data_IF_283254071675
#
_entry.id   IF_283254071675
#
_cell.length_a   1.000
_cell.length_b   1.000
_cell.length_c   1.000
_cell.angle_alpha   90.00
_cell.angle_beta   90.00
_cell.angle_gamma   90.00
#
_symmetry.space_group_name_H-M   'P 1'
#
loop_
_entity.id
_entity.type
_entity.pdbx_description
1 polymer ?
#
# COMPACT_ATOMS: atom_id res chain seq x y z
N UNK A 1 -11.78 -3.77 -16.25
CA UNK A 1 -10.47 -3.50 -15.77
C UNK A 1 -10.70 -3.04 -14.03
N UNK A 2 -10.48 -1.70 -14.13
CA UNK A 2 -10.79 -0.60 -13.27
C UNK A 2 -11.53 -1.01 -12.22
N UNK A 3 -12.75 -0.90 -12.54
CA UNK A 3 -14.28 -1.46 -11.67
C UNK A 3 -13.43 -2.64 -10.61
N UNK A 4 -13.46 -3.25 -10.93
CA UNK A 4 -12.53 -4.41 -10.35
C UNK A 4 -11.76 -4.80 -9.36
N UNK A 5 -10.72 -3.99 -9.87
CA UNK A 5 -9.68 -3.38 -8.60
C UNK A 5 -10.52 -2.48 -7.89
N UNK A 6 -11.00 -1.75 -7.97
CA UNK A 6 -11.85 -0.58 -6.81
C UNK A 6 -12.47 -1.56 -6.23
N UNK A 7 -13.15 -2.78 -6.81
CA UNK A 7 -13.99 -3.17 -6.30
C UNK A 7 -13.44 -4.30 -4.48
N UNK A 8 -12.08 -5.09 -5.72
CA UNK A 8 -11.18 -5.50 -4.49
C UNK A 8 -10.49 -5.24 -4.07
N UNK A 9 -9.63 -3.65 -4.56
CA UNK A 9 -8.65 -3.84 -3.76
C UNK A 9 -8.96 -1.90 -2.38
N UNK A 10 -10.61 -1.75 -2.78
CA UNK A 10 -11.35 -0.58 -1.87
C UNK A 10 -12.39 -0.97 -1.48
N UNK A 11 -13.27 -1.38 -2.24
CA UNK A 11 -14.78 -1.89 -1.42
C UNK A 11 -14.92 -2.86 -0.53
N UNK A 12 -13.77 -4.03 -0.68
CA UNK A 12 -13.89 -5.23 -0.25
C UNK A 12 -13.33 -5.16 1.22
N UNK A 13 -12.68 -3.79 1.63
CA UNK A 13 -12.31 -3.59 3.19
C UNK A 13 -13.32 -3.08 3.96
N UNK A 14 -14.21 -2.35 3.44
CA UNK A 14 -15.53 -1.67 4.28
C UNK A 14 -16.29 -3.10 4.25
N UNK A 15 -16.78 -4.37 3.37
CA UNK A 15 -17.06 -5.23 3.67
C UNK A 15 -16.34 -5.96 4.96
N UNK A 16 -15.43 -6.48 4.98
CA UNK A 16 -14.42 -7.48 6.07
C UNK A 16 -14.77 -5.72 7.32
N UNK A 17 -14.58 -5.05 7.26
CA UNK A 17 -14.70 -4.38 8.43
C UNK A 17 -16.01 -4.07 9.15
N UNK A 18 -17.34 -4.25 8.09
CA UNK A 18 -18.69 -3.97 8.30
C UNK A 18 -18.98 -5.75 8.90
N UNK A 19 -18.29 -6.44 8.55
CA UNK A 19 -18.69 -8.07 9.17
C UNK A 19 -17.98 -8.27 10.39
N UNK A 20 -16.31 -8.19 10.52
CA UNK A 20 -16.19 -8.57 11.70
C UNK A 20 -15.88 -7.73 12.57
N UNK A 21 -16.06 -6.16 12.70
CA UNK A 21 -15.92 -4.38 13.89
C UNK A 21 -17.05 -4.82 14.71
N UNK A 22 -18.23 -5.11 14.09
CA UNK A 22 -18.98 -5.32 15.74
C UNK A 22 -18.49 -6.39 17.10
N UNK A 23 -18.32 -7.93 16.30
CA UNK A 23 -17.88 -8.63 17.07
C UNK A 23 -16.25 -8.44 17.95
N UNK A 24 -15.70 -6.97 17.19
CA UNK A 24 -14.28 -6.65 18.35
C UNK A 24 -14.87 -5.59 19.15
N UNK A 25 -15.76 -4.85 18.74
CA UNK A 25 -16.18 -4.05 19.78
C UNK A 25 -17.20 -4.67 21.10
N UNK A 26 -17.62 -5.58 20.70
CA UNK A 26 -18.53 -6.37 21.65
C UNK A 26 -17.60 -7.27 22.60
N UNK A 27 -16.28 -7.59 22.34
CA UNK A 27 -14.95 -8.73 23.22
C UNK A 27 -13.98 -7.27 23.52
N UNK A 28 -14.22 -6.23 22.78
CA UNK A 28 -13.63 -5.23 23.12
C UNK A 28 -12.05 -5.35 22.73
N UNK A 29 -11.83 -6.35 21.86
CA UNK A 29 -10.35 -6.38 21.42
C UNK A 29 -10.64 -6.92 19.76
N UNK A 30 -9.80 -5.99 19.15
CA UNK A 30 -9.33 -6.40 17.63
C UNK A 30 -7.88 -5.95 17.27
N UNK A 31 -7.91 -6.15 16.01
CA UNK A 31 -6.42 -5.29 15.11
C UNK A 31 -7.22 -5.72 13.87
N UNK A 32 -7.49 -4.49 13.11
CA UNK A 32 -7.21 -4.25 11.88
C UNK A 32 -5.84 -4.69 10.94
N UNK A 33 -5.58 -4.75 10.02
CA UNK A 33 -4.70 -4.50 9.36
C UNK A 33 -4.91 -4.39 7.94
N UNK A 34 -4.43 -2.73 7.74
CA UNK A 34 -4.70 -2.91 5.81
C UNK A 34 -3.28 -2.82 5.45
N UNK A 35 -3.66 -3.57 3.60
CA UNK A 35 -2.36 -3.43 3.13
C UNK A 35 -2.39 -3.41 1.93
N UNK A 36 -1.54 -1.20 1.68
CA UNK A 36 -1.66 -0.53 0.71
C UNK A 36 0.12 -1.36 0.55
N UNK A 37 0.50 -0.13 -0.58
CA UNK A 37 1.73 0.41 -1.02
C UNK A 37 2.52 1.54 -0.86
N UNK A 38 3.43 1.66 -1.07
CA UNK A 38 3.67 2.78 -1.12
C UNK A 38 3.45 3.70 -2.13
N UNK A 39 3.03 2.83 -3.63
CA UNK A 39 2.26 3.48 -4.69
C UNK A 39 0.58 4.26 -3.79
N UNK A 40 0.20 3.72 -2.84
CA UNK A 40 -0.28 4.49 -2.10
C UNK A 40 -0.02 6.09 -1.84
N UNK A 41 0.83 6.35 -1.81
CA UNK A 41 1.81 7.63 -0.94
C UNK A 41 2.34 8.40 -1.96
N UNK A 42 2.68 7.69 -3.34
CA UNK A 42 2.63 8.13 -4.15
C UNK A 42 2.59 7.60 -5.22
N UNK A 43 2.54 8.90 -6.23
CA UNK A 43 2.04 8.12 -7.94
C UNK A 43 3.35 7.15 -8.41
N UNK A 44 2.73 6.21 -9.17
CA UNK A 44 3.91 5.34 -9.77
C UNK A 44 3.57 5.11 -11.60
N UNK A 45 4.61 5.23 -12.45
CA UNK A 45 4.46 4.85 -13.62
C UNK A 45 3.99 3.69 -13.97
N UNK A 46 3.08 3.05 -15.17
CA UNK A 46 2.69 2.17 -15.19
C UNK A 46 1.50 1.31 -14.30
N UNK A 47 1.02 2.18 -13.04
CA UNK A 47 0.39 1.82 -11.99
C UNK A 47 -1.35 2.77 -11.89
N UNK A 48 -1.43 3.42 -12.86
CA UNK A 48 -2.84 4.48 -12.32
C UNK A 48 -3.90 4.05 -11.71
N UNK A 49 -4.48 3.27 -12.03
CA UNK A 49 -5.81 2.51 -11.64
C UNK A 49 -5.35 1.94 -9.89
N UNK A 50 -4.43 1.00 -10.08
CA UNK A 50 -3.48 0.42 -8.92
C UNK A 50 -3.44 1.44 -8.15
N UNK A 51 -2.56 2.83 -8.02
CA UNK A 51 -2.24 3.38 -7.25
C UNK A 51 -3.35 4.22 -6.72
N UNK A 52 -4.64 4.96 -7.65
CA UNK A 52 -6.06 5.55 -7.37
C UNK A 52 -6.69 3.87 -6.18
N UNK A 53 -6.25 2.70 -6.08
CA UNK A 53 -6.66 1.80 -5.40
C UNK A 53 -5.93 2.02 -4.16
N UNK A 54 -5.06 2.17 -4.03
CA UNK A 54 -4.17 2.10 -3.17
C UNK A 54 -3.81 3.53 -1.82
N UNK A 55 -3.95 4.65 -2.52
CA UNK A 55 -4.35 6.21 -2.36
C UNK A 55 -5.84 5.83 -1.88
N UNK A 56 -6.92 5.49 -2.06
CA UNK A 56 -8.21 5.09 -1.56
C UNK A 56 -8.06 4.28 -0.30
N UNK A 57 -6.99 3.39 -0.35
CA UNK A 57 -7.40 2.25 0.93
C UNK A 57 -5.92 3.03 2.32
N UNK A 58 -5.48 4.47 1.89
CA UNK A 58 -4.83 4.49 3.10
C UNK A 58 -5.87 5.32 3.31
N UNK A 59 -6.44 6.81 2.46
CA UNK A 59 -7.68 7.03 3.20
C UNK A 59 -8.95 6.74 4.23
N UNK A 60 -9.10 5.34 3.51
CA UNK A 60 -10.07 4.30 4.03
C UNK A 60 -9.45 3.99 5.74
N UNK A 61 -8.44 4.10 5.76
CA UNK A 61 -7.44 3.21 7.07
C UNK A 61 -7.39 4.71 8.18
N UNK A 62 -6.99 5.42 7.38
CA UNK A 62 -6.82 7.00 8.52
C UNK A 62 -8.34 7.53 8.66
N UNK A 63 -9.31 7.10 7.90
CA UNK A 63 -10.50 7.35 8.52
C UNK A 63 -11.26 6.77 9.93
N UNK A 64 -11.02 5.55 9.18
CA UNK A 64 -11.57 4.77 10.40
C UNK A 64 -10.98 4.70 11.41
N UNK A 65 -9.35 5.07 11.68
CA UNK A 65 -8.50 4.62 13.42
C UNK A 65 -8.94 6.13 13.43
N UNK A 66 -9.68 6.98 12.88
CA UNK A 66 -9.56 8.36 14.03
C UNK A 66 -11.14 8.01 14.21
N UNK A 67 -11.93 7.53 13.31
CA UNK A 67 -13.39 7.45 13.84
C UNK A 67 -13.20 6.57 14.89
N UNK A 68 -12.84 5.18 15.20
CA UNK A 68 -12.43 4.34 16.05
C UNK A 68 -11.92 5.06 17.56
N UNK A 69 -10.84 5.86 17.16
CA UNK A 69 -10.18 6.81 18.39
C UNK A 69 -11.53 7.83 18.91
N UNK A 70 -11.76 8.14 18.21
CA UNK A 70 -12.99 9.57 18.65
C UNK A 70 -13.93 9.01 19.10
N UNK A 71 -14.53 7.77 19.25
CA UNK A 71 -16.08 6.97 19.56
C UNK A 71 -15.22 6.60 21.15
N UNK A 72 -14.15 6.62 21.15
CA UNK A 72 -13.15 5.99 22.00
C UNK A 72 -13.19 4.25 22.40
N UNK A 73 -12.96 3.63 21.18
CA UNK A 73 -12.51 2.15 21.14
C UNK A 73 -11.24 2.35 20.81
N UNK A 74 -10.12 2.54 21.53
CA UNK A 74 -9.04 1.89 21.91
C UNK A 74 -8.19 1.43 21.95
N UNK A 75 -9.52 0.37 22.10
CA UNK A 75 -9.13 -1.22 22.55
C UNK A 75 -8.63 -2.08 21.06
N UNK A 76 -9.49 -1.60 19.97
CA UNK A 76 -9.17 -1.84 18.27
C UNK A 76 -8.09 -1.52 17.96
N UNK A 77 -7.32 -2.16 17.23
CA UNK A 77 -5.81 -1.85 17.40
C UNK A 77 -5.57 -1.55 15.50
N UNK A 78 -5.03 -1.02 14.62
CA UNK A 78 -4.97 -1.21 13.83
C UNK A 78 -3.30 -0.65 13.04
N UNK A 79 -3.07 -1.23 12.24
CA UNK A 79 -2.03 -0.79 11.13
C UNK A 79 -2.20 -1.08 9.45
N UNK A 80 -1.90 -0.61 9.15
CA UNK A 80 -1.85 -0.10 7.91
C UNK A 80 -0.22 -0.09 7.03
N UNK A 81 -0.32 -1.18 6.11
CA UNK A 81 1.32 -1.53 5.72
C UNK A 81 1.39 -0.71 4.39
N UNK A 82 2.49 -0.09 4.03
CA UNK A 82 2.53 0.25 2.54
C UNK A 82 4.58 0.11 2.01
N UNK A 83 4.29 -1.47 1.37
CA UNK A 83 5.61 -1.73 1.06
C UNK A 83 5.62 -1.33 -0.26
N UNK A 84 6.90 -1.28 -0.54
CA UNK A 84 8.12 -1.35 -1.82
C UNK A 84 7.32 -2.39 -2.60
N UNK A 85 8.33 -2.60 -3.84
CA UNK A 85 8.04 -3.18 -4.86
C UNK A 85 8.67 -4.72 -4.43
N UNK A 86 8.19 -5.94 -4.34
CA UNK A 86 7.87 -7.12 -3.60
C UNK A 86 8.28 -8.41 -5.01
N UNK A 87 8.91 -9.41 -4.86
CA UNK A 87 9.40 -10.52 -5.57
C UNK A 87 8.46 -11.25 -5.61
N UNK A 88 7.06 -10.94 -5.94
CA UNK A 88 5.81 -12.31 -6.02
C UNK A 88 5.62 -12.24 -7.67
N UNK A 89 6.21 -11.56 -8.40
CA UNK A 89 5.84 -11.59 -9.82
C UNK A 89 4.73 -10.33 -10.48
N UNK A 90 4.62 -9.70 -9.55
CA UNK A 90 3.12 -8.67 -9.85
C UNK A 90 4.30 -7.54 -10.64
N UNK A 91 5.25 -7.34 -10.45
CA UNK A 91 6.26 -6.37 -10.87
C UNK A 91 7.32 -7.45 -11.53
N UNK A 92 7.37 -7.92 -12.17
CA UNK A 92 8.06 -8.63 -13.23
C UNK A 92 8.32 -7.45 -14.16
N UNK A 93 9.58 -7.86 -14.75
CA UNK A 93 10.03 -6.81 -15.29
C UNK A 93 10.67 -5.79 -14.47
N UNK A 94 10.15 -4.72 -14.01
CA UNK A 94 10.83 -4.02 -13.09
C UNK A 94 12.14 -4.10 -12.48
N UNK A 95 13.17 -3.19 -12.60
CA UNK A 95 14.64 -2.49 -12.65
C UNK A 95 14.80 -1.81 -11.27
N UNK A 96 14.17 -1.64 -10.19
CA UNK A 96 14.42 -0.14 -9.21
C UNK A 96 16.13 -0.16 -9.30
N UNK A 97 16.51 1.20 -9.21
CA UNK A 97 17.87 1.27 -9.42
C UNK A 97 18.41 1.74 -8.29
N UNK A 98 16.99 2.57 -7.03
CA UNK A 98 18.01 3.31 -6.01
C UNK A 98 17.80 2.45 -4.78
N UNK A 99 16.92 0.89 -4.99
CA UNK A 99 16.89 -0.39 -3.59
C UNK A 99 16.02 -1.37 -4.57
N UNK A 100 17.15 -2.54 -4.08
CA UNK A 100 16.60 -3.70 -4.64
C UNK A 100 15.19 -3.81 -4.44
N UNK A 101 14.21 -5.12 -5.30
CA UNK A 101 12.89 -5.75 -4.40
C UNK A 101 13.25 -6.12 -3.16
N UNK A 102 11.79 -6.22 -2.28
CA UNK A 102 12.62 -7.12 -1.15
C UNK A 102 11.41 -8.23 -0.96
N UNK A 103 11.64 -9.54 -0.62
CA UNK A 103 11.58 -10.90 -0.41
C UNK A 103 10.04 -10.63 0.14
N UNK A 104 9.04 -11.92 -0.67
CA UNK A 104 7.79 -11.93 0.37
C UNK A 104 8.04 -12.34 1.87
N UNK A 105 9.07 -13.31 1.98
CA UNK A 105 9.22 -13.77 3.68
C UNK A 105 9.89 -12.67 4.29
N UNK A 106 10.46 -11.67 3.82
CA UNK A 106 10.83 -10.80 4.82
C UNK A 106 9.76 -9.29 5.04
N UNK A 107 8.99 -9.37 4.15
CA UNK A 107 7.63 -7.98 3.97
C UNK A 107 6.68 -9.24 5.28
N UNK A 108 6.59 -10.17 4.91
CA UNK A 108 5.31 -10.90 6.30
C UNK A 108 6.16 -11.41 7.25
N UNK A 109 7.22 -11.38 7.32
CA UNK A 109 8.11 -11.16 8.76
C UNK A 109 8.04 -9.38 9.55
N UNK A 110 8.15 -8.96 8.42
CA UNK A 110 7.55 -7.49 8.94
C UNK A 110 6.76 -6.69 9.46
N UNK A 111 5.20 -7.26 8.42
CA UNK A 111 3.84 -7.30 8.89
C UNK A 111 3.66 -7.93 10.40
N UNK A 112 3.89 -9.25 10.26
CA UNK A 112 4.29 -10.03 11.64
C UNK A 112 4.32 -9.44 13.05
N UNK A 113 5.55 -8.49 12.75
CA UNK A 113 6.38 -7.67 13.97
C UNK A 113 5.80 -6.20 13.73
N UNK A 114 5.11 -5.70 12.99
CA UNK A 114 4.33 -4.64 13.08
C UNK A 114 3.21 -4.64 13.80
N UNK A 115 2.28 -5.69 13.64
CA UNK A 115 1.31 -6.03 14.53
C UNK A 115 1.49 -6.46 16.14
N UNK A 116 2.92 -7.22 16.21
CA UNK A 116 2.68 -7.57 17.51
C UNK A 116 3.59 -6.18 18.01
N UNK A 117 3.88 -4.98 17.98
CA UNK A 117 4.13 -4.01 18.21
C UNK A 117 3.24 -3.09 18.31
N UNK A 118 2.01 -3.44 17.19
CA UNK A 118 0.80 -2.59 17.27
C UNK A 118 1.16 -1.18 16.49
N UNK A 119 2.03 -1.08 15.64
CA UNK A 119 2.40 0.08 14.64
C UNK A 119 1.67 0.18 13.90
N UNK A 120 1.01 1.60 14.12
CA UNK A 120 0.12 2.21 13.38
C UNK A 120 0.32 2.21 11.66
N UNK A 121 1.22 3.06 11.49
CA UNK A 121 1.75 3.43 10.18
C UNK A 121 3.06 2.76 9.48
N UNK A 122 3.02 1.99 8.84
CA UNK A 122 4.50 1.07 8.65
C UNK A 122 4.66 1.28 6.93
N UNK A 123 5.95 1.75 7.06
CA UNK A 123 6.39 1.98 5.36
C UNK A 123 7.36 0.84 5.03
N UNK A 124 7.33 -0.01 3.70
CA UNK A 124 8.70 -1.06 3.84
C UNK A 124 9.18 -0.74 2.36
N UNK A 125 10.45 0.38 2.62
CA UNK A 125 11.52 0.29 4.12
C UNK A 125 10.82 1.72 5.01
N UNK A 126 11.22 1.75 6.15
CA UNK A 126 10.34 2.41 6.68
C UNK A 126 11.10 3.97 6.57
N UNK A 127 12.40 4.60 5.96
CA UNK A 127 12.67 5.58 5.78
C UNK A 127 11.43 6.35 4.82
N UNK A 128 11.30 5.70 3.77
CA UNK A 128 10.18 5.86 2.96
C UNK A 128 8.72 7.11 3.62
N UNK A 129 7.95 6.52 4.67
CA UNK A 129 7.51 7.04 5.68
C UNK A 129 8.21 8.98 5.60
N UNK A 130 8.97 9.29 5.46
CA UNK A 130 9.65 10.63 6.27
C UNK A 130 9.69 10.99 4.54
N UNK A 131 10.29 10.27 3.50
CA UNK A 131 10.62 10.75 2.33
C UNK A 131 9.23 11.08 1.66
N UNK A 132 8.32 10.21 1.67
CA UNK A 132 7.12 10.52 0.58
C UNK A 132 6.22 11.73 1.13
N UNK A 133 6.18 12.41 2.28
CA UNK A 133 5.27 13.63 2.34
C UNK A 133 6.40 14.80 2.04
N UNK A 134 7.34 14.66 1.94
CA UNK A 134 8.58 15.82 1.63
C UNK A 134 7.97 16.51 0.11
N UNK A 135 8.01 15.79 -0.63
CA UNK A 135 7.19 15.66 -1.95
C UNK A 135 5.94 17.22 -2.25
N UNK A 136 5.53 16.78 -1.51
CA UNK A 136 4.28 18.16 -0.86
C UNK A 136 5.20 19.28 -1.22
N UNK A 137 6.35 19.70 -0.22
CA UNK A 137 6.97 20.79 -0.27
C UNK A 137 7.67 21.54 -1.01
N UNK A 138 8.49 20.23 -2.41
CA UNK A 138 8.63 20.73 -3.00
C UNK A 138 8.32 21.02 -4.52
N UNK A 139 8.04 22.01 -5.02
CA UNK A 139 7.77 22.82 -6.45
C UNK A 139 7.41 21.77 -7.46
N UNK A 140 6.58 21.23 -7.91
CA UNK A 140 6.21 20.21 -9.01
C UNK A 140 7.07 19.85 -9.59
N UNK A 141 7.43 20.93 -10.33
CA UNK A 141 8.39 21.07 -11.80
C UNK A 141 9.86 19.89 -11.21
N UNK A 142 10.20 20.94 -10.01
CA UNK A 142 11.43 20.26 -9.18
C UNK A 142 11.45 18.46 -8.89
N UNK A 143 10.39 18.65 -8.27
CA UNK A 143 10.06 17.56 -8.04
C UNK A 143 10.02 16.37 -9.18
N UNK A 144 9.32 16.67 -10.00
CA UNK A 144 9.34 16.01 -11.17
C UNK A 144 10.96 15.54 -11.89
N UNK A 145 12.05 17.02 -11.98
CA UNK A 145 13.35 16.90 -12.41
C UNK A 145 14.12 15.76 -11.65
N UNK A 146 13.83 15.69 -10.02
CA UNK A 146 14.47 14.61 -9.31
C UNK A 146 13.55 12.99 -9.24
N UNK A 147 12.56 12.98 -9.30
CA UNK A 147 12.01 11.78 -9.87
C UNK A 147 12.59 11.17 -11.04
N UNK A 148 12.73 11.78 -12.31
CA UNK A 148 12.93 11.70 -13.59
C UNK A 148 14.44 11.35 -13.70
N UNK A 149 15.37 11.88 -13.35
CA UNK A 149 16.57 12.27 -13.81
C UNK A 149 17.68 11.77 -12.38
N UNK A 150 17.34 11.82 -10.81
CA UNK A 150 17.96 11.57 -9.77
C UNK A 150 17.45 10.26 -9.63
N UNK A 151 16.16 10.02 -9.11
CA UNK A 151 15.87 8.51 -8.43
C UNK A 151 15.53 7.76 -9.58
N UNK A 152 15.33 7.94 -11.20
CA UNK A 152 15.09 7.22 -12.44
C UNK A 152 13.90 6.61 -12.06
N UNK A 153 12.76 6.75 -11.21
CA UNK A 153 11.34 5.92 -10.77
C UNK A 153 10.69 5.64 -12.14
N UNK A 154 10.56 6.72 -13.00
CA UNK A 154 9.52 6.09 -14.77
C UNK A 154 10.39 4.79 -15.11
N UNK A 155 12.25 5.10 -15.17
CA UNK A 155 13.07 4.10 -16.11
C UNK A 155 12.84 2.89 -15.04
N UNK A 156 12.47 2.67 -13.67
CA UNK A 156 12.53 1.53 -12.82
C UNK A 156 11.45 0.55 -13.58
N UNK A 157 10.16 0.86 -14.30
CA UNK A 157 9.22 0.33 -14.72
C UNK A 157 8.84 0.17 -16.20
N UNK A 158 9.68 0.52 -16.81
CA UNK A 158 9.95 0.92 -18.39
C UNK A 158 9.80 -0.89 -18.83
N UNK A 159 10.76 -1.77 -18.16
CA UNK A 159 10.59 -3.08 -18.48
C UNK A 159 9.86 -3.76 -17.39
N UNK A 160 8.67 -3.26 -16.57
CA UNK A 160 7.67 -3.98 -16.72
C UNK A 160 6.53 -4.44 -17.28
N UNK A 161 6.38 -5.66 -17.24
CA UNK A 161 5.77 -6.49 -18.24
C UNK A 161 4.17 -5.70 -17.63
N UNK A 162 3.25 -5.45 -18.56
CA UNK A 162 1.76 -4.93 -18.50
C UNK A 162 0.98 -5.79 -17.95
N UNK A 163 0.29 -5.84 -16.54
CA UNK A 163 -0.69 -6.94 -15.89
C UNK A 163 -1.87 -7.64 -16.80
N UNK A 164 -1.36 -7.46 -18.35
CA UNK A 164 -2.06 -8.26 -19.22
C UNK A 164 -2.31 -9.54 -19.42
N UNK A 165 -0.95 -10.21 -18.93
CA UNK A 165 -0.36 -11.72 -19.62
C UNK A 165 -0.50 -12.71 -18.58
N UNK A 166 -1.33 -12.56 -17.52
CA UNK A 166 -1.76 -13.54 -16.87
C UNK A 166 -3.23 -14.44 -17.11
N UNK A 167 -3.88 -14.03 -18.24
CA UNK A 167 -4.80 -14.91 -18.59
C UNK A 167 -4.85 -15.71 -19.62
N UNK A 168 -3.70 -15.38 -20.05
CA UNK A 168 -3.54 -16.85 -21.07
C UNK A 168 -3.00 -18.64 -20.54
N UNK A 169 -3.27 -18.58 -19.36
CA UNK A 169 -2.87 -20.10 -18.18
C UNK A 169 -4.62 -20.54 -18.21
N UNK A 170 -6.10 -19.92 -17.78
CA UNK A 170 -6.85 -20.16 -17.40
C UNK A 170 -7.98 -20.48 -18.57
N UNK A 171 -7.42 -20.68 -20.07
CA UNK A 171 -7.85 -21.07 -21.26
C UNK A 171 -7.09 -22.38 -22.47
N UNK A 172 -6.82 -22.87 -21.23
CA UNK A 172 -6.17 -24.29 -22.27
C UNK A 172 -6.41 -24.87 -21.30
#
# INVERSE_FOLDING_TARGET
>A
MIEKSFQVNVISNYWTVKAFLPDMLSRRSGHIVTVSSLTGLMGTYKCVDYSATKFATVGFHESLLLELKTHGHHFIKMTIVCPYFINTGMFDGCKPKAMPMYEPKDVAKRIITAIKRREVFVTIPNWARFATPLKYYIPAKLNWVLLYRVIKAPQSMMGMRSFKKTEKVEAA
#
